data_IF_446989279777
#
_entry.id   IF_446989279777
#
_cell.length_a   1.000
_cell.length_b   1.000
_cell.length_c   1.000
_cell.angle_alpha   90.00
_cell.angle_beta   90.00
_cell.angle_gamma   90.00
#
_symmetry.space_group_name_H-M   'P 1'
#
loop_
_entity.id
_entity.type
_entity.pdbx_description
1 polymer ?
#
# COMPACT_ATOMS: atom_id res chain seq x y z
N UNK A 1 -13.54 -17.98 -11.10
CA UNK A 1 -13.43 -18.12 -9.58
C UNK A 1 -12.05 -17.30 -9.43
N UNK A 2 -12.00 -15.55 -9.60
CA UNK A 2 -10.37 -15.27 -10.04
C UNK A 2 -10.12 -14.93 -7.83
N UNK A 3 -9.79 -16.02 -7.61
CA UNK A 3 -9.35 -15.96 -5.77
C UNK A 3 -8.00 -14.63 -5.79
N UNK A 4 -8.63 -13.52 -5.55
CA UNK A 4 -7.75 -12.19 -5.20
C UNK A 4 -6.02 -12.02 -5.91
N UNK A 5 -6.37 -11.51 -7.02
CA UNK A 5 -4.92 -11.81 -8.10
C UNK A 5 -4.35 -10.28 -7.96
N UNK A 6 -4.83 -9.28 -7.21
CA UNK A 6 -3.68 -8.10 -7.39
C UNK A 6 -2.49 -7.86 -7.17
N UNK A 7 -2.49 -8.36 -5.10
CA UNK A 7 -0.97 -8.80 -4.95
C UNK A 7 -1.17 -9.24 -3.35
N UNK A 8 -0.25 -9.58 -3.10
CA UNK A 8 -0.26 -10.26 -1.23
C UNK A 8 -0.45 -9.00 -0.64
N UNK A 9 -0.97 -9.93 0.59
CA UNK A 9 -1.12 -8.58 1.72
C UNK A 9 0.49 -8.01 2.50
N UNK A 10 0.45 -6.72 2.28
CA UNK A 10 2.31 -6.43 2.63
C UNK A 10 2.04 -4.73 3.24
N UNK A 11 3.01 -5.16 4.60
CA UNK A 11 3.06 -3.81 5.34
C UNK A 11 4.37 -2.41 4.37
N UNK A 12 3.62 -1.75 4.37
CA UNK A 12 4.26 -0.36 3.81
C UNK A 12 4.91 0.21 4.39
N UNK A 13 6.36 0.72 4.36
CA UNK A 13 6.79 2.02 5.05
C UNK A 13 6.07 2.92 5.03
N UNK A 14 5.84 3.71 6.48
CA UNK A 14 5.32 5.00 6.08
C UNK A 14 6.81 5.93 6.15
N UNK A 15 7.00 7.26 4.84
CA UNK A 15 8.30 8.06 5.54
C UNK A 15 7.35 8.92 6.89
N UNK A 16 8.71 9.86 6.91
CA UNK A 16 8.48 10.51 8.16
C UNK A 16 7.26 11.91 8.18
N UNK A 17 6.93 11.86 6.61
CA UNK A 17 5.95 13.05 6.48
C UNK A 17 4.02 12.01 6.15
N UNK A 18 4.27 10.74 6.77
CA UNK A 18 3.01 9.91 6.98
C UNK A 18 2.63 9.22 5.77
N UNK A 19 3.51 9.54 4.51
CA UNK A 19 3.24 8.41 3.23
C UNK A 19 3.85 7.47 3.05
N UNK A 20 2.99 6.40 2.27
CA UNK A 20 3.42 5.28 1.58
C UNK A 20 3.11 5.29 -0.02
N UNK A 21 3.85 4.50 -1.14
CA UNK A 21 3.34 4.51 -2.06
C UNK A 21 3.62 2.98 -2.04
N UNK A 22 2.31 2.15 -2.67
CA UNK A 22 2.62 0.46 -2.59
C UNK A 22 3.28 0.02 -4.29
N UNK A 23 4.43 -0.58 -4.04
CA UNK A 23 4.95 -1.15 -5.18
C UNK A 23 4.46 -2.35 -6.13
N UNK A 24 3.04 -2.64 -5.45
CA UNK A 24 2.38 -3.64 -6.55
C UNK A 24 1.18 -3.08 -7.67
N UNK A 25 0.73 -2.18 -6.77
CA UNK A 25 -0.58 -1.20 -7.37
C UNK A 25 -0.20 -0.09 -7.39
N UNK A 26 0.78 0.59 -7.07
CA UNK A 26 1.01 2.14 -7.51
C UNK A 26 0.39 3.00 -6.33
N UNK A 27 -0.35 2.70 -5.29
CA UNK A 27 -1.80 3.52 -4.67
C UNK A 27 -0.77 4.40 -3.81
N UNK A 28 -1.28 5.21 -3.53
CA UNK A 28 -0.24 6.30 -2.30
C UNK A 28 -1.23 6.19 -1.38
N UNK A 29 -1.11 5.69 -0.18
CA UNK A 29 -1.28 6.06 1.25
C UNK A 29 -0.77 7.19 2.25
N UNK A 30 -1.87 7.88 2.90
CA UNK A 30 -1.43 8.76 3.77
C UNK A 30 -2.13 8.80 5.01
N UNK A 31 -1.23 8.64 5.67
CA UNK A 31 -1.79 9.01 7.82
C UNK A 31 -2.51 10.03 7.78
N UNK A 32 -3.69 9.84 8.34
CA UNK A 32 -4.32 10.67 8.93
C UNK A 32 -4.94 10.28 10.51
N UNK A 33 -4.73 11.43 11.08
CA UNK A 33 -4.65 11.68 12.93
C UNK A 33 -6.38 11.39 12.54
#
# INVERSE_FOLDING_TARGET
MYLWNSHPKVYLPLDENGKAMCHYCGASFILRN
#
